data_IF_540276937632
#
_entry.id   IF_540276937632
#
_cell.length_a   1.000
_cell.length_b   1.000
_cell.length_c   1.000
_cell.angle_alpha   90.00
_cell.angle_beta   90.00
_cell.angle_gamma   90.00
#
_symmetry.space_group_name_H-M   'P 1'
#
loop_
_entity.id
_entity.type
_entity.pdbx_description
1 polymer ?
#
# COMPACT_ATOMS: atom_id res chain seq x y z
N UNK A 1 7.38 -25.24 -23.31
CA UNK A 1 7.66 -24.44 -22.18
C UNK A 1 6.39 -24.87 -21.28
N UNK A 2 7.20 -25.24 -19.74
CA UNK A 2 6.16 -25.90 -18.23
C UNK A 2 5.19 -24.49 -17.94
N UNK A 3 3.94 -24.58 -18.01
CA UNK A 3 3.28 -23.70 -17.01
C UNK A 3 3.43 -23.06 -15.92
N UNK A 4 4.95 -23.91 -15.57
CA UNK A 4 4.84 -23.08 -14.44
C UNK A 4 6.34 -21.61 -14.71
N UNK A 5 6.85 -22.42 -15.82
CA UNK A 5 7.89 -21.30 -16.38
C UNK A 5 7.43 -20.29 -16.71
N UNK A 6 6.30 -20.15 -17.66
CA UNK A 6 4.96 -18.97 -18.13
C UNK A 6 4.48 -18.41 -16.55
N UNK A 7 4.20 -18.87 -15.86
CA UNK A 7 4.02 -18.25 -14.70
C UNK A 7 4.48 -17.32 -13.80
N UNK A 8 6.04 -17.80 -13.76
CA UNK A 8 7.01 -17.32 -13.15
C UNK A 8 7.45 -15.94 -14.26
N UNK A 9 7.46 -16.13 -15.28
CA UNK A 9 7.88 -15.04 -16.84
C UNK A 9 6.55 -14.16 -16.32
N UNK A 10 5.18 -14.66 -16.25
CA UNK A 10 4.29 -13.48 -15.67
C UNK A 10 4.49 -12.64 -14.79
N UNK A 11 4.87 -13.18 -14.02
CA UNK A 11 4.72 -12.70 -12.09
C UNK A 11 6.15 -11.86 -11.73
N UNK A 12 7.37 -12.48 -12.96
CA UNK A 12 8.67 -11.22 -12.76
C UNK A 12 8.71 -10.19 -13.31
N UNK A 13 7.89 -10.41 -14.20
CA UNK A 13 7.37 -9.13 -15.57
C UNK A 13 6.22 -7.82 -14.75
N UNK A 14 5.70 -8.45 -13.91
CA UNK A 14 4.76 -7.16 -13.25
C UNK A 14 5.93 -6.50 -11.98
N UNK A 15 6.24 -5.26 -12.20
CA UNK A 15 6.47 -4.98 -11.40
C UNK A 15 6.00 -4.49 -9.90
N UNK A 16 4.83 -5.12 -9.61
CA UNK A 16 4.12 -4.87 -8.09
C UNK A 16 4.49 -6.07 -7.70
N UNK A 17 4.32 -7.35 -8.54
CA UNK A 17 4.95 -8.79 -7.70
C UNK A 17 5.82 -8.69 -7.32
N UNK A 18 7.24 -8.16 -7.98
CA UNK A 18 8.75 -8.36 -7.52
C UNK A 18 9.10 -7.38 -6.63
N UNK A 19 8.17 -6.28 -6.63
CA UNK A 19 8.21 -5.03 -5.11
C UNK A 19 7.42 -6.25 -3.52
N UNK A 20 6.53 -6.79 -3.65
CA UNK A 20 6.09 -7.63 -3.11
C UNK A 20 7.12 -8.56 -2.75
N UNK A 21 7.65 -9.29 -3.71
CA UNK A 21 9.16 -9.88 -3.19
C UNK A 21 10.43 -9.13 -2.77
N UNK A 22 10.89 -8.25 -2.69
CA UNK A 22 11.42 -7.34 -1.82
C UNK A 22 11.22 -7.53 -0.94
N UNK A 23 9.99 -6.65 -0.59
CA UNK A 23 9.40 -6.25 0.85
C UNK A 23 9.48 -7.80 1.61
N UNK A 24 9.45 -8.78 1.11
CA UNK A 24 9.58 -9.99 2.22
C UNK A 24 11.09 -10.60 2.02
N UNK A 25 11.72 -10.59 0.97
CA UNK A 25 13.05 -10.25 1.31
C UNK A 25 13.85 -9.80 2.33
N UNK A 26 13.31 -8.25 2.69
CA UNK A 26 13.91 -7.29 3.66
C UNK A 26 13.47 -7.91 4.87
N UNK A 27 12.27 -8.64 4.92
CA UNK A 27 11.79 -8.78 6.35
C UNK A 27 12.53 -10.01 6.96
N UNK A 28 12.62 -10.82 5.47
CA UNK A 28 13.75 -12.17 5.92
C UNK A 28 14.56 -11.89 6.33
N UNK A 29 15.45 -10.91 5.75
CA UNK A 29 16.84 -9.91 6.36
C UNK A 29 17.10 -10.22 7.81
N UNK A 30 16.08 -8.73 7.80
CA UNK A 30 15.80 -8.46 9.86
C UNK A 30 15.62 -9.68 10.32
N UNK A 31 14.96 -10.96 9.99
CA UNK A 31 14.66 -11.76 10.98
C UNK A 31 16.07 -12.69 11.06
N UNK A 32 16.86 -12.86 9.80
CA UNK A 32 18.35 -13.25 9.97
C UNK A 32 19.20 -12.50 10.74
N UNK A 33 18.74 -11.19 10.80
CA UNK A 33 19.83 -10.57 11.59
C UNK A 33 20.03 -10.65 13.31
N UNK A 34 18.83 -11.51 13.37
CA UNK A 34 18.39 -11.87 15.12
C UNK A 34 19.23 -12.78 15.51
N UNK A 35 19.32 -14.33 14.82
CA UNK A 35 19.91 -15.09 15.22
C UNK A 35 21.46 -15.00 14.92
N UNK A 36 22.33 -13.82 14.97
CA UNK A 36 23.83 -13.93 15.21
C UNK A 36 23.79 -13.52 16.81
N UNK A 37 24.71 -13.89 16.71
CA UNK A 37 25.53 -12.59 18.13
C UNK A 37 25.73 -11.67 17.79
N UNK A 38 25.36 -10.32 18.85
CA UNK A 38 25.41 -8.58 18.56
C UNK A 38 26.65 -8.52 18.07
N UNK A 39 27.02 -8.02 16.93
CA UNK A 39 28.01 -7.53 16.34
C UNK A 39 29.13 -8.79 15.35
N UNK A 40 28.39 -9.69 15.14
CA UNK A 40 28.98 -10.71 14.23
C UNK A 40 28.74 -10.07 12.69
N UNK A 41 29.94 -10.89 11.79
CA UNK A 41 30.12 -9.96 11.00
C UNK A 41 28.81 -11.07 10.15
N UNK A 42 28.06 -12.14 10.60
CA UNK A 42 26.70 -12.08 9.70
C UNK A 42 25.60 -11.50 9.98
N UNK A 43 25.09 -10.82 11.20
CA UNK A 43 24.58 -9.70 11.60
C UNK A 43 24.64 -8.60 10.95
N UNK A 44 25.85 -8.14 10.52
CA UNK A 44 25.90 -7.01 8.91
C UNK A 44 25.79 -7.41 8.04
N UNK A 45 25.81 -8.86 7.67
CA UNK A 45 25.80 -9.03 6.24
C UNK A 45 24.05 -9.31 6.24
N UNK A 46 23.09 -9.72 6.92
CA UNK A 46 21.95 -9.76 6.92
C UNK A 46 21.63 -8.38 6.93
N UNK A 47 22.04 -7.50 8.00
CA UNK A 47 21.35 -5.95 8.08
C UNK A 47 21.97 -5.69 6.57
N UNK A 48 22.81 -5.34 5.81
CA UNK A 48 22.83 -5.03 4.66
C UNK A 48 22.62 -5.29 3.47
N UNK A 49 22.31 -6.36 3.43
CA UNK A 49 21.42 -7.20 2.52
C UNK A 49 19.82 -6.72 2.71
N UNK A 50 19.30 -6.51 3.53
CA UNK A 50 18.05 -5.93 4.41
C UNK A 50 17.61 -4.29 3.55
N UNK A 51 18.96 -3.72 3.96
CA UNK A 51 19.28 -2.13 3.36
C UNK A 51 19.21 -2.34 1.68
N UNK A 52 20.09 -3.34 1.25
CA UNK A 52 19.94 -3.06 -0.28
C UNK A 52 18.66 -3.65 -1.01
N UNK A 53 17.60 -4.61 0.10
CA UNK A 53 16.59 -4.65 -0.55
C UNK A 53 15.16 -3.45 -0.77
N UNK A 54 15.62 -2.92 0.67
CA UNK A 54 14.85 -1.54 0.90
C UNK A 54 14.94 -0.40 -0.25
N UNK A 55 16.60 -0.35 -0.67
CA UNK A 55 16.92 0.35 -1.63
C UNK A 55 16.21 0.16 -3.07
N UNK A 56 16.57 -1.46 -3.43
CA UNK A 56 15.78 -1.59 -4.75
C UNK A 56 14.36 -1.31 -4.67
N UNK A 57 13.42 -1.79 -3.65
CA UNK A 57 12.17 -0.95 -3.54
C UNK A 57 12.21 0.15 -3.79
N UNK A 58 12.83 1.55 -3.23
CA UNK A 58 12.55 2.91 -3.08
C UNK A 58 12.94 3.19 -4.44
N UNK A 59 13.41 2.56 -5.03
CA UNK A 59 13.77 2.99 -6.75
C UNK A 59 12.21 2.89 -7.70
N UNK A 60 11.88 1.32 -7.20
CA UNK A 60 10.78 0.90 -7.78
C UNK A 60 9.71 2.07 -7.73
N UNK A 61 9.68 2.83 -6.87
CA UNK A 61 8.83 4.12 -6.67
C UNK A 61 9.05 5.27 -6.60
N UNK A 62 10.46 5.56 -7.36
CA UNK A 62 11.16 7.18 -7.57
C UNK A 62 10.12 7.94 -8.02
N UNK A 63 9.15 7.76 -9.27
CA UNK A 63 8.32 8.61 -9.63
C UNK A 63 6.88 8.59 -9.19
N UNK A 64 6.39 7.60 -8.18
CA UNK A 64 5.25 7.30 -8.17
C UNK A 64 4.24 8.41 -6.91
N UNK A 65 5.12 8.94 -6.52
CA UNK A 65 5.17 10.59 -5.98
C UNK A 65 3.86 10.88 -6.63
N UNK A 66 4.13 11.25 -7.74
CA UNK A 66 3.57 12.34 -9.17
C UNK A 66 2.13 11.42 -8.84
N UNK A 67 1.92 10.39 -8.85
CA UNK A 67 0.18 9.20 -9.31
C UNK A 67 -0.38 9.51 -7.85
N UNK A 68 0.51 9.72 -6.68
CA UNK A 68 0.00 10.05 -5.49
C UNK A 68 -0.37 11.44 -5.24
N UNK A 69 -0.02 12.22 -5.35
CA UNK A 69 -0.48 13.91 -5.71
C UNK A 69 -1.47 14.00 -6.76
N UNK A 70 -1.19 13.21 -7.98
CA UNK A 70 -2.64 13.77 -8.66
C UNK A 70 -3.89 13.12 -8.54
N UNK A 71 -3.70 11.85 -7.44
CA UNK A 71 -4.68 11.25 -6.94
C UNK A 71 -5.72 12.05 -6.28
N UNK A 72 -4.74 13.02 -5.11
CA UNK A 72 -5.20 13.29 -4.13
C UNK A 72 -6.08 14.77 -4.46
N UNK A 73 -5.63 15.07 -5.79
CA UNK A 73 -5.81 16.28 -6.13
C UNK A 73 -7.01 16.22 -7.12
N UNK A 74 -7.28 14.86 -7.62
CA UNK A 74 -8.46 14.13 -7.89
C UNK A 74 -9.75 14.41 -7.07
N UNK A 75 -9.32 14.09 -5.80
CA UNK A 75 -10.34 13.41 -4.88
C UNK A 75 -10.96 15.38 -3.77
N UNK A 76 -9.72 16.11 -4.11
CA UNK A 76 -10.43 17.21 -4.08
C UNK A 76 -10.96 18.01 -5.08
N UNK A 77 -10.65 18.14 -5.92
CA UNK A 77 -11.50 18.33 -7.44
C UNK A 77 -12.85 18.27 -7.43
N UNK A 78 -13.19 17.43 -6.91
CA UNK A 78 -14.92 16.65 -6.34
C UNK A 78 -15.13 16.57 -7.93
N UNK A 79 -15.36 16.19 -8.89
CA UNK A 79 -16.05 15.56 -10.37
C UNK A 79 -16.19 17.07 -11.21
N UNK A 80 -14.85 17.71 -11.36
CA UNK A 80 -14.65 18.52 -12.75
C UNK A 80 -13.67 17.28 -13.48
N UNK A 81 -14.53 16.25 -14.43
CA UNK A 81 -13.70 15.99 -15.46
C UNK A 81 -13.05 17.38 -16.15
N UNK A 82 -11.54 17.34 -16.86
CA UNK A 82 -11.19 17.65 -17.51
C UNK A 82 -11.41 17.13 -18.76
N UNK A 83 -12.00 17.20 -19.76
CA UNK A 83 -12.42 16.83 -21.16
C UNK A 83 -10.47 17.20 -21.90
N UNK A 84 -9.93 15.60 -21.26
CA UNK A 84 -9.12 15.27 -22.31
C UNK A 84 -9.23 13.72 -23.11
N UNK A 85 -9.38 14.87 -24.11
CA UNK A 85 -9.25 13.40 -25.34
C UNK A 85 -8.32 12.70 -25.42
N UNK A 86 -7.53 12.17 -24.66
CA UNK A 86 -6.86 11.07 -25.03
C UNK A 86 -7.26 9.88 -24.36
N UNK A 87 -8.45 9.06 -25.55
CA UNK A 87 -8.37 7.46 -25.75
C UNK A 87 -6.52 7.29 -26.38
N UNK A 88 -6.17 6.52 -25.15
CA UNK A 88 -5.21 5.82 -26.02
C UNK A 88 -5.67 3.99 -25.53
N UNK A 89 -5.97 3.56 -26.94
CA UNK A 89 -6.38 2.16 -27.05
C UNK A 89 -5.25 1.27 -25.87
N UNK A 90 -5.64 0.25 -25.35
CA UNK A 90 -4.58 -0.89 -24.71
C UNK A 90 -3.30 -0.17 -23.88
N UNK A 91 -3.63 -0.54 -22.97
CA UNK A 91 -2.72 -1.48 -21.82
C UNK A 91 -3.01 -1.70 -20.72
N UNK A 92 -3.38 -2.36 -19.96
CA UNK A 92 -4.32 -2.38 -18.58
C UNK A 92 -3.07 -2.63 -17.82
N UNK A 93 -2.08 -1.77 -17.85
CA UNK A 93 -0.70 -2.13 -16.73
C UNK A 93 -1.04 -1.26 -15.28
N UNK A 94 -2.11 -1.72 -14.80
CA UNK A 94 -2.18 -1.24 -13.71
C UNK A 94 -1.54 -1.45 -12.52
N UNK A 95 -0.17 -0.98 -12.42
CA UNK A 95 0.74 -1.60 -11.62
C UNK A 95 0.42 -0.07 -10.46
N UNK A 96 -0.89 -0.76 -9.88
CA UNK A 96 -1.67 -0.41 -8.35
C UNK A 96 -0.81 -1.18 -7.49
N UNK A 97 0.06 -0.66 -7.38
CA UNK A 97 0.22 -0.73 -5.73
C UNK A 97 0.29 0.25 -4.61
N UNK A 98 -1.16 -0.27 -4.88
CA UNK A 98 -1.48 0.93 -3.58
C UNK A 98 -0.66 0.08 -2.19
N UNK A 99 -0.16 0.48 -0.75
CA UNK A 99 -0.81 0.23 0.10
C UNK A 99 -2.27 -0.02 0.38
N UNK A 100 -2.39 -0.78 0.58
CA UNK A 100 -4.20 -1.25 1.10
C UNK A 100 -5.23 -0.93 -0.09
N UNK A 101 -5.75 -1.68 -0.77
CA UNK A 101 -7.04 -1.59 -1.73
C UNK A 101 -8.04 -1.02 -1.46
N UNK A 102 -8.38 -0.08 -1.30
CA UNK A 102 -9.39 0.57 -0.76
C UNK A 102 -9.52 1.69 -2.28
N UNK A 103 -10.97 1.13 -2.87
CA UNK A 103 -11.80 1.48 -4.44
C UNK A 103 -12.96 2.79 -3.55
N UNK A 104 -12.16 3.81 -3.59
CA UNK A 104 -13.16 4.96 -3.31
C UNK A 104 -14.60 5.30 -4.21
N UNK A 105 -15.56 4.57 -3.61
CA UNK A 105 -16.93 4.29 -3.76
C UNK A 105 -17.52 5.31 -4.13
N UNK A 106 -18.51 5.90 -5.40
CA UNK A 106 -18.74 7.01 -5.88
C UNK A 106 -19.93 7.35 -5.06
N UNK A 107 -20.15 7.62 -3.89
CA UNK A 107 -20.94 8.40 -3.21
C UNK A 107 -20.52 9.21 -2.38
N UNK A 108 -20.77 11.10 -2.92
CA UNK A 108 -19.89 11.93 -1.91
C UNK A 108 -19.95 12.00 -0.85
N UNK A 109 -19.32 11.51 0.05
CA UNK A 109 -18.66 12.19 1.51
C UNK A 109 -17.81 12.83 1.52
N UNK A 110 -18.19 14.31 1.55
CA UNK A 110 -16.98 15.70 1.76
C UNK A 110 -15.73 15.25 2.74
N UNK A 111 -16.25 14.42 3.61
CA UNK A 111 -15.45 13.65 4.69
C UNK A 111 -14.34 13.29 3.87
N UNK A 112 -14.56 11.79 3.49
CA UNK A 112 -14.47 10.66 2.65
C UNK A 112 -13.10 11.24 1.75
N UNK A 113 -13.62 11.74 0.66
CA UNK A 113 -12.64 12.85 -0.49
C UNK A 113 -11.79 13.47 0.50
N UNK A 114 -12.10 14.28 1.62
CA UNK A 114 -10.80 15.14 2.38
C UNK A 114 -9.87 13.68 2.88
N UNK A 115 -10.05 12.94 3.83
CA UNK A 115 -9.43 11.87 3.91
C UNK A 115 -8.30 10.93 3.29
N UNK A 116 -8.97 11.03 2.02
CA UNK A 116 -8.16 10.30 0.63
C UNK A 116 -7.60 11.09 0.15
N UNK A 117 -7.75 12.48 0.19
CA UNK A 117 -7.01 13.14 -0.67
C UNK A 117 -5.69 13.50 0.87
N UNK A 118 -6.30 13.77 1.76
CA UNK A 118 -5.14 14.06 2.46
C UNK A 118 -3.94 12.55 2.88
N UNK A 119 -4.91 11.54 2.97
CA UNK A 119 -3.64 10.27 2.94
C UNK A 119 -2.71 10.03 1.61
N UNK A 120 -3.55 10.57 0.36
CA UNK A 120 -2.33 10.51 -0.92
C UNK A 120 -1.63 11.67 -0.90
N UNK A 121 -1.71 12.84 -0.20
CA UNK A 121 -1.38 13.99 -0.08
C UNK A 121 0.07 13.79 0.86
N UNK A 122 -0.27 13.07 2.08
CA UNK A 122 0.83 12.72 3.24
C UNK A 122 1.89 11.31 2.52
N UNK A 123 1.13 10.69 1.59
CA UNK A 123 1.92 9.42 1.24
C UNK A 123 2.88 10.34 -0.16
N UNK A 124 2.60 10.88 -1.12
CA UNK A 124 2.95 11.90 -2.12
C UNK A 124 4.34 12.39 -1.49
N UNK A 125 3.74 13.45 -0.21
CA UNK A 125 5.28 14.00 0.34
C UNK A 125 6.30 12.76 1.03
N UNK A 126 5.85 12.00 1.33
CA UNK A 126 6.80 11.11 1.56
C UNK A 126 7.68 10.49 0.75
N UNK A 127 6.99 9.79 -0.25
CA UNK A 127 7.73 9.46 -1.62
C UNK A 127 8.42 10.35 -1.87
N UNK A 128 8.16 12.14 -2.04
CA UNK A 128 8.82 12.77 -2.72
C UNK A 128 9.76 12.82 -1.45
N UNK A 129 10.21 13.25 -0.49
CA UNK A 129 11.01 13.38 0.21
C UNK A 129 12.26 11.90 0.44
N UNK A 130 11.27 10.96 0.58
CA UNK A 130 12.42 9.34 -0.40
C UNK A 130 13.43 9.57 -1.14
N UNK A 131 13.00 10.27 -2.40
CA UNK A 131 13.77 10.41 -3.46
C UNK A 131 15.26 10.98 -3.21
N UNK A 132 14.95 12.33 -2.31
CA UNK A 132 16.21 13.14 -1.82
C UNK A 132 16.79 12.29 -1.09
N UNK A 133 16.55 11.08 -0.15
CA UNK A 133 16.78 10.42 0.70
C UNK A 133 17.95 9.22 0.23
N UNK A 134 17.30 9.13 -1.07
CA UNK A 134 17.86 7.73 -1.54
C UNK A 134 19.08 7.75 -2.68
N UNK A 135 19.59 9.44 -3.11
CA UNK A 135 20.76 10.27 -3.59
C UNK A 135 21.93 9.82 -2.57
N UNK A 136 21.63 9.92 -0.98
CA UNK A 136 22.54 9.92 0.28
C UNK A 136 23.04 8.73 0.25
N UNK A 137 21.64 7.93 0.15
CA UNK A 137 21.83 6.18 0.48
C UNK A 137 22.88 5.31 -0.64
N UNK A 138 22.95 5.94 -2.16
CA UNK A 138 23.86 5.88 -2.48
C UNK A 138 24.98 5.99 -2.40
N UNK A 139 25.35 6.83 -1.22
CA UNK A 139 27.05 7.91 -1.51
C UNK A 139 27.04 8.83 -2.06
N UNK A 140 26.41 8.90 -3.07
CA UNK A 140 26.75 9.91 -3.97
C UNK A 140 27.13 11.36 -3.38
N UNK A 141 26.03 11.56 -2.49
CA UNK A 141 26.01 12.64 -1.92
C UNK A 141 25.86 12.57 0.40
N UNK A 142 27.30 12.81 0.31
CA UNK A 142 26.95 13.15 1.93
C UNK A 142 26.64 14.17 2.48
N UNK A 143 25.61 14.57 2.91
CA UNK A 143 24.78 15.73 3.31
C UNK A 143 24.49 15.00 5.05
N UNK A 144 24.77 15.93 6.24
CA UNK A 144 24.54 15.53 7.39
C UNK A 144 22.77 15.93 7.63
N UNK A 145 22.41 16.64 6.96
CA UNK A 145 20.71 16.84 7.00
C UNK A 145 20.07 15.28 6.26
N UNK A 146 20.72 14.56 5.72
CA UNK A 146 19.76 13.72 5.27
C UNK A 146 19.19 12.52 5.90
N UNK A 147 20.04 12.74 7.45
CA UNK A 147 19.52 11.61 8.18
C UNK A 147 18.30 12.40 8.97
N UNK A 148 18.33 13.48 8.96
CA UNK A 148 17.16 14.24 9.57
C UNK A 148 15.80 14.19 8.60
N UNK A 149 16.02 14.07 7.65
CA UNK A 149 15.09 14.39 6.45
C UNK A 149 14.53 13.51 6.11
N UNK A 150 15.30 12.08 6.48
CA UNK A 150 14.79 10.46 6.43
C UNK A 150 13.86 10.05 7.28
N UNK A 151 14.46 10.83 8.55
CA UNK A 151 13.79 10.55 10.05
C UNK A 151 11.88 11.51 9.44
N UNK A 152 11.54 12.86 9.25
CA UNK A 152 11.03 13.59 8.54
C UNK A 152 9.79 12.38 7.77
N UNK A 153 10.76 11.86 6.77
CA UNK A 153 9.96 11.23 5.87
C UNK A 153 9.68 9.65 6.48
N UNK A 154 9.86 9.09 7.68
CA UNK A 154 9.63 8.53 8.09
C UNK A 154 7.84 8.86 8.90
N UNK A 155 8.05 10.06 9.78
CA UNK A 155 6.88 10.62 10.37
C UNK A 155 5.90 11.05 9.44
N UNK A 156 6.25 11.54 8.13
CA UNK A 156 5.03 11.85 7.20
C UNK A 156 4.25 10.59 6.64
N UNK A 157 5.33 9.42 6.63
CA UNK A 157 4.55 7.94 6.59
C UNK A 157 3.85 7.15 7.36
N UNK A 158 4.22 8.21 8.79
CA UNK A 158 3.29 7.26 9.88
C UNK A 158 1.92 8.24 10.02
N UNK A 159 1.92 9.56 9.91
CA UNK A 159 0.73 10.00 9.59
C UNK A 159 -0.36 9.74 8.94
N UNK A 160 0.30 9.61 7.43
CA UNK A 160 -0.37 8.82 5.97
C UNK A 160 -1.09 7.47 6.42
N UNK A 161 -0.69 6.72 7.55
CA UNK A 161 -1.26 5.52 8.11
C UNK A 161 -2.32 6.04 8.96
N UNK A 162 -1.70 6.60 9.95
CA UNK A 162 -2.91 7.08 10.83
C UNK A 162 -4.32 7.67 10.04
N UNK A 163 -4.22 8.22 9.04
CA UNK A 163 -5.00 8.89 7.98
C UNK A 163 -6.03 7.51 7.44
N UNK A 164 -4.94 6.80 6.74
CA UNK A 164 -5.74 5.29 6.25
C UNK A 164 -6.44 4.68 6.90
N UNK A 165 -6.11 4.17 8.63
CA UNK A 165 -6.61 3.45 9.23
C UNK A 165 -8.00 4.37 9.72
N UNK A 166 -7.92 5.57 9.93
CA UNK A 166 -9.31 6.31 10.18
C UNK A 166 -10.09 6.12 8.96
N UNK A 167 -9.66 6.36 8.06
CA UNK A 167 -10.60 6.33 6.66
C UNK A 167 -11.46 4.77 7.34
N UNK A 168 -10.20 3.59 6.62
CA UNK A 168 -10.74 2.47 6.76
C UNK A 168 -11.82 1.83 7.96
N UNK A 169 -11.41 2.63 9.25
CA UNK A 169 -12.51 2.49 10.48
C UNK A 169 -13.47 3.53 10.17
N UNK A 170 -13.57 4.55 9.62
CA UNK A 170 -15.07 5.21 9.27
C UNK A 170 -15.57 4.12 8.17
N UNK A 171 -15.09 3.98 7.19
CA UNK A 171 -16.20 2.83 6.66
C UNK A 171 -16.72 1.72 7.09
N UNK A 172 -15.92 1.14 7.63
CA UNK A 172 -16.18 -0.10 8.30
C UNK A 172 -17.39 0.55 9.44
N UNK A 173 -17.41 1.48 10.25
CA UNK A 173 -18.09 2.02 10.71
C UNK A 173 -19.97 2.21 10.01
N UNK A 174 -19.43 2.96 9.21
CA UNK A 174 -20.48 3.45 8.17
C UNK A 174 -21.47 2.01 7.68
N UNK A 175 -20.52 1.07 7.59
CA UNK A 175 -21.35 0.13 6.94
C UNK A 175 -21.81 -0.85 7.48
N UNK A 176 -21.50 -0.99 9.07
CA UNK A 176 -22.04 -1.38 9.83
C UNK A 176 -23.28 -0.62 10.39
N UNK A 177 -23.57 0.65 10.62
CA UNK A 177 -24.69 1.52 10.58
C UNK A 177 -26.19 1.23 9.41
N UNK A 178 -25.36 0.74 8.50
CA UNK A 178 -26.46 0.10 7.13
C UNK A 178 -27.05 -0.98 7.92
N UNK A 179 -28.54 -1.17 8.19
CA UNK A 179 -29.15 -2.60 8.32
C UNK A 179 -29.54 -3.00 6.79
N UNK A 180 -30.07 -4.75 7.08
CA UNK A 180 -29.81 -5.66 5.51
C UNK A 180 -30.97 -5.00 4.64
N UNK A 181 -31.34 -3.71 4.81
CA UNK A 181 -32.30 -3.23 3.84
C UNK A 181 -32.69 -1.59 3.19
N UNK A 182 -31.11 -1.16 3.01
CA UNK A 182 -31.04 0.37 2.25
C UNK A 182 -29.89 0.13 1.41
N UNK A 183 -30.51 -0.96 0.14
CA UNK A 183 -29.66 -0.39 -0.97
C UNK A 183 -30.73 -0.37 -1.94
N UNK A 184 -32.23 0.47 -1.93
CA UNK A 184 -32.49 1.36 -3.12
C UNK A 184 -32.38 2.76 -2.87
N UNK A 185 -31.29 2.97 -3.36
CA UNK A 185 -31.32 4.61 -4.25
C UNK A 185 -30.11 4.43 -4.71
N UNK A 186 -30.29 4.70 -6.46
CA UNK A 186 -31.22 4.89 -7.53
C UNK A 186 -31.34 4.02 -8.37
N UNK A 187 -32.48 3.48 -9.19
CA UNK A 187 -32.77 3.48 -10.47
C UNK A 187 -34.64 3.59 -10.47
N UNK A 188 -35.11 4.87 -10.87
CA UNK A 188 -36.36 4.69 -10.87
C UNK A 188 -36.49 3.19 -11.70
N UNK A 189 -37.75 3.03 -11.32
CA UNK A 189 -39.38 2.11 -12.04
C UNK A 189 -38.88 1.59 -13.85
N UNK A 190 -38.47 0.30 -13.86
CA UNK A 190 -39.28 -0.77 -14.50
C UNK A 190 -39.11 -2.35 -13.78
N UNK A 191 -40.05 -3.34 -14.41
CA UNK A 191 -40.19 -4.84 -14.04
C UNK A 191 -39.51 -5.26 -14.64
N UNK A 192 -39.38 -6.37 -13.99
CA UNK A 192 -39.34 -8.02 -14.21
C UNK A 192 -38.20 -8.68 -14.31
N UNK A 193 -38.02 -9.83 -13.04
CA UNK A 193 -37.09 -11.23 -13.31
C UNK A 193 -35.55 -11.27 -12.96
N UNK A 194 -35.91 -12.35 -11.53
CA UNK A 194 -35.31 -13.48 -11.22
C UNK A 194 -33.55 -13.11 -10.63
N UNK A 195 -33.40 -14.12 -9.65
CA UNK A 195 -32.05 -14.21 -8.96
C UNK A 195 -31.89 -13.52 -8.10
N UNK A 196 -31.79 -13.67 -6.95
CA UNK A 196 -31.44 -12.90 -5.73
C UNK A 196 -30.44 -13.96 -4.97
N UNK A 197 -28.85 -14.01 -5.07
CA UNK A 197 -27.91 -14.26 -3.78
C UNK A 197 -27.07 -13.43 -4.43
N UNK A 198 -26.61 -12.38 -5.53
CA UNK A 198 -25.29 -12.02 -5.80
C UNK A 198 -25.28 -10.39 -4.54
N UNK A 199 -26.46 -10.10 -4.17
CA UNK A 199 -25.71 -8.71 -3.57
C UNK A 199 -25.14 -8.78 -1.86
N UNK A 200 -25.58 -10.16 -1.32
CA UNK A 200 -25.36 -10.23 -0.39
C UNK A 200 -23.63 -11.07 -0.10
N UNK A 201 -23.24 -11.66 -1.48
CA UNK A 201 -21.76 -12.18 -1.36
C UNK A 201 -21.15 -10.93 -1.99
N UNK A 202 -21.81 -9.94 -2.29
CA UNK A 202 -20.88 -8.49 -2.93
C UNK A 202 -20.30 -8.19 -1.54
N UNK A 203 -21.42 -7.57 -0.21
CA UNK A 203 -20.97 -6.70 0.41
C UNK A 203 -19.83 -7.91 1.61
N UNK A 204 -20.64 -9.17 1.64
CA UNK A 204 -19.27 -9.69 2.35
C UNK A 204 -18.15 -9.78 2.21
N UNK A 205 -17.82 -9.89 0.17
CA UNK A 205 -16.63 -9.48 -0.06
C UNK A 205 -15.47 -8.14 0.38
N UNK A 206 -17.01 -7.30 0.07
CA UNK A 206 -16.32 -5.59 0.30
C UNK A 206 -15.77 -5.97 1.33
N UNK A 207 -16.64 -6.37 2.39
CA UNK A 207 -16.01 -6.46 4.48
C UNK A 207 -15.10 -6.56 4.55
N UNK A 208 -14.62 -7.67 3.99
CA UNK A 208 -13.57 -9.23 3.43
C UNK A 208 -12.02 -8.14 3.43
N UNK A 209 -12.53 -7.34 2.04
CA UNK A 209 -11.31 -6.76 1.66
C UNK A 209 -10.92 -5.23 2.01
N UNK A 210 -12.09 -4.83 2.80
CA UNK A 210 -11.52 -3.50 3.51
C UNK A 210 -10.72 -4.17 5.03
N UNK A 211 -11.63 -5.34 5.52
CA UNK A 211 -11.21 -6.15 6.70
C UNK A 211 -9.49 -6.16 6.48
N UNK A 212 -8.97 -7.10 5.40
CA UNK A 212 -7.86 -7.16 5.39
C UNK A 212 -7.05 -5.95 5.17
N UNK A 213 -7.22 -4.81 4.43
CA UNK A 213 -6.74 -3.46 3.91
C UNK A 213 -6.06 -3.25 5.16
N UNK A 214 -7.20 -3.37 6.46
CA UNK A 214 -7.19 -2.12 7.69
C UNK A 214 -6.07 -3.16 8.33
N UNK A 215 -5.91 -4.69 8.55
CA UNK A 215 -5.14 -5.02 9.03
C UNK A 215 -3.39 -5.33 8.83
N UNK A 216 -3.92 -4.65 6.88
CA UNK A 216 -2.41 -4.59 6.63
C UNK A 216 -2.00 -3.16 7.48
N UNK A 217 -2.65 -2.34 7.18
CA UNK A 217 -2.46 -0.77 7.25
C UNK A 217 -2.17 -0.76 9.24
N UNK A 218 -2.83 -1.29 9.73
CA UNK A 218 -2.66 -1.66 11.43
C UNK A 218 -0.88 -2.63 11.43
N UNK A 219 -0.90 -3.10 10.96
CA UNK A 219 0.56 -3.73 10.97
C UNK A 219 1.85 -2.88 10.60
N UNK A 220 1.48 -2.20 9.20
CA UNK A 220 2.35 -1.50 9.08
C UNK A 220 2.26 -0.12 10.17
N UNK A 221 1.38 0.53 10.48
CA UNK A 221 1.08 1.11 11.52
C UNK A 221 1.97 0.99 12.94
N UNK A 222 2.24 -0.21 13.22
CA UNK A 222 2.78 -0.54 14.53
C UNK A 222 4.45 -0.37 13.91
N UNK A 223 4.71 -0.95 12.92
CA UNK A 223 6.56 -0.98 12.32
C UNK A 223 6.55 0.59 12.38
N UNK A 224 5.60 1.66 11.61
CA UNK A 224 5.91 2.96 11.59
C UNK A 224 6.20 3.56 13.23
N UNK A 225 5.38 3.04 14.06
CA UNK A 225 5.67 3.57 15.82
C UNK A 225 6.69 3.37 16.17
N UNK A 226 7.64 2.23 15.72
CA UNK A 226 8.63 1.64 16.16
C UNK A 226 9.59 2.16 15.45
N UNK A 227 9.49 2.66 14.27
CA UNK A 227 10.69 3.20 13.69
C UNK A 227 10.72 4.59 13.99
N UNK A 228 9.42 5.30 14.17
CA UNK A 228 9.26 6.81 14.88
C UNK A 228 10.26 6.78 16.42
N UNK A 229 9.99 5.80 16.98
CA UNK A 229 10.52 5.70 18.88
C UNK A 229 9.50 6.15 19.49
N UNK A 230 7.98 5.90 18.94
CA UNK A 230 7.06 6.03 19.76
C UNK A 230 6.84 4.61 21.00
N UNK A 231 7.68 3.26 20.39
CA UNK A 231 7.40 2.07 21.19
C UNK A 231 8.45 1.39 20.82
N UNK A 232 9.26 0.75 21.85
CA UNK A 232 10.39 -0.18 21.86
C UNK A 232 9.68 -1.94 21.80
N UNK A 233 9.24 -1.94 20.60
CA UNK A 233 9.46 -3.22 20.02
C UNK A 233 10.56 -4.12 19.89
N UNK A 234 10.22 -5.26 19.63
CA UNK A 234 11.72 -5.96 19.38
C UNK A 234 12.15 -6.16 17.55
N UNK A 235 13.06 -6.09 16.89
CA UNK A 235 13.44 -6.12 15.64
C UNK A 235 12.62 -7.76 15.20
N UNK A 236 12.53 -8.61 15.85
CA UNK A 236 11.75 -9.68 15.89
C UNK A 236 10.54 -9.63 15.61
N UNK A 237 9.77 -9.00 16.39
CA UNK A 237 8.29 -8.79 16.03
C UNK A 237 7.96 -8.03 14.67
N UNK A 238 8.42 -6.76 14.47
CA UNK A 238 8.84 -6.16 12.79
C UNK A 238 9.41 -7.16 11.64
N UNK A 239 9.93 -7.65 12.05
CA UNK A 239 10.31 -8.94 11.22
C UNK A 239 8.54 -9.82 10.35
N UNK A 240 8.03 -10.27 11.66
CA UNK A 240 7.59 -11.38 11.72
C UNK A 240 5.90 -10.68 11.02
N UNK A 241 5.81 -9.22 11.98
CA UNK A 241 4.50 -8.50 10.76
C UNK A 241 5.00 -8.23 9.49
N UNK A 242 6.18 -7.84 9.35
CA UNK A 242 6.78 -7.16 7.87
C UNK A 242 6.73 -8.70 7.36
N UNK A 243 6.97 -10.27 7.22
CA UNK A 243 6.49 -11.13 6.96
C UNK A 243 5.10 -11.48 6.21
N UNK A 244 4.43 -11.36 7.31
CA UNK A 244 2.75 -11.45 6.78
C UNK A 244 1.97 -10.05 5.99
N UNK A 245 2.80 -9.17 6.18
CA UNK A 245 2.01 -8.70 5.09
C UNK A 245 2.59 -8.47 3.73
N UNK A 246 3.98 -9.14 3.78
CA UNK A 246 4.24 -9.31 2.37
C UNK A 246 3.87 -10.66 1.93
N UNK A 247 3.56 -11.58 2.62
CA UNK A 247 3.41 -13.01 2.22
C UNK A 247 2.08 -12.78 1.67
N UNK A 248 0.62 -11.90 2.42
CA UNK A 248 -0.77 -12.01 1.76
C UNK A 248 -0.13 -11.08 0.54
N UNK A 249 0.18 -10.23 0.87
CA UNK A 249 0.51 -8.75 -0.72
C UNK A 249 1.06 -9.74 -1.96
N UNK A 250 1.84 -10.71 -1.92
CA UNK A 250 2.60 -11.74 -2.31
C UNK A 250 1.40 -12.25 -3.32
N UNK A 251 0.36 -13.14 -2.34
CA UNK A 251 -0.38 -13.93 -2.87
C UNK A 251 -1.33 -12.99 -3.53
N UNK A 252 -1.57 -11.94 -3.42
CA UNK A 252 -2.72 -11.25 -4.10
C UNK A 252 -1.88 -11.38 -5.29
N UNK A 253 -0.81 -10.56 -5.27
CA UNK A 253 0.09 -10.52 -7.30
C UNK A 253 0.21 -11.60 -7.52
N UNK A 254 0.18 -12.92 -7.11
CA UNK A 254 -0.15 -13.95 -7.90
C UNK A 254 -1.00 -14.35 -8.42
N UNK A 255 -2.34 -14.30 -7.70
CA UNK A 255 -3.62 -14.71 -8.03
C UNK A 255 -3.89 -13.66 -9.49
N UNK A 256 -3.45 -12.55 -9.36
CA UNK A 256 -3.71 -11.21 -10.30
C UNK A 256 -3.13 -11.75 -11.79
N UNK A 257 -1.53 -11.95 -11.44
CA UNK A 257 -1.31 -11.88 -12.68
C UNK A 257 -1.14 -13.41 -13.46
N UNK A 258 -1.55 -14.46 -12.85
CA UNK A 258 -1.75 -15.41 -13.02
C UNK A 258 -3.15 -16.35 -12.63
N UNK A 259 -4.65 -15.58 -13.87
CA UNK A 259 -5.90 -15.85 -12.95
C UNK A 259 -6.28 -17.25 -13.52
#
# INVERSE_FOLDING_TARGET
>A
MDKTVEAIVNFVNDCSAVERTLKLLQSLSQIGATFGPPGSHQVLRWTTAGNQFALGRRYLYFFKWINCWMTAYRLLQGSKKPSSKYSTNGEKTQVQFTPTGFKTSGNHDNIKSLLGALKFSLLGMFLFLEMFTILNAMSITDHGWARSLQLEAWKLWFYSLIVSVSLGLYELFRLSSKPPQALKSGSSKDEKSQGIPTTTASVTRQRQTLHNALVADISDLIIGACVTGYFLLDPVTAGIAGTISAAIAMREAWKRVNP
#
